data_IF_064758533538
#
_entry.id   IF_064758533538
#
_cell.length_a   1.000
_cell.length_b   1.000
_cell.length_c   1.000
_cell.angle_alpha   90.00
_cell.angle_beta   90.00
_cell.angle_gamma   90.00
#
_symmetry.space_group_name_H-M   'P 1'
#
loop_
_entity.id
_entity.type
_entity.pdbx_description
1 polymer ?
#
# COMPACT_ATOMS: atom_id res chain seq x y z
N UNK A 1 7.06 0.39 -38.91
CA UNK A 1 7.73 1.34 -37.67
C UNK A 1 9.16 1.93 -37.82
N UNK A 2 9.55 2.68 -37.64
CA UNK A 2 11.41 2.81 -38.15
C UNK A 2 12.19 2.10 -36.89
N UNK A 3 13.59 2.18 -37.01
CA UNK A 3 14.53 1.51 -35.90
C UNK A 3 15.01 2.65 -35.51
N UNK A 4 14.87 3.22 -34.28
CA UNK A 4 15.36 3.63 -33.23
C UNK A 4 17.01 4.61 -33.25
N UNK A 5 17.79 2.95 -33.85
CA UNK A 5 19.22 3.45 -33.81
C UNK A 5 19.73 3.66 -35.35
N UNK A 6 18.91 3.38 -36.47
CA UNK A 6 19.19 3.41 -37.69
C UNK A 6 18.45 4.23 -38.66
N UNK A 7 16.95 4.10 -37.97
CA UNK A 7 16.36 4.36 -38.72
C UNK A 7 15.55 3.91 -40.13
N UNK A 8 16.18 2.35 -40.07
CA UNK A 8 15.67 1.70 -40.94
C UNK A 8 13.91 0.82 -40.71
N UNK A 9 13.22 1.16 -42.03
CA UNK A 9 11.69 0.66 -41.68
C UNK A 9 11.91 -0.78 -41.61
N UNK A 10 10.99 -1.31 -40.95
CA UNK A 10 10.45 -2.35 -40.16
C UNK A 10 9.66 -2.63 -39.77
N UNK A 11 8.71 -4.05 -39.76
CA UNK A 11 7.65 -4.63 -39.80
C UNK A 11 7.80 -4.90 -38.55
N UNK A 12 6.23 -4.41 -37.86
CA UNK A 12 5.89 -4.49 -36.15
C UNK A 12 5.96 -6.48 -36.56
N UNK A 13 7.08 -6.22 -34.85
CA UNK A 13 7.14 -8.08 -34.28
C UNK A 13 8.69 -8.22 -34.36
N UNK A 14 9.87 -7.46 -35.40
CA UNK A 14 11.13 -8.08 -35.52
C UNK A 14 11.39 -7.80 -34.30
N UNK A 15 12.54 -8.93 -33.99
CA UNK A 15 13.38 -8.94 -32.84
C UNK A 15 14.94 -8.55 -32.67
N UNK A 16 15.43 -8.45 -34.34
CA UNK A 16 16.67 -7.78 -34.60
C UNK A 16 16.53 -6.50 -35.77
N UNK A 17 17.01 -5.89 -35.73
CA UNK A 17 16.74 -4.71 -36.74
C UNK A 17 17.47 -5.53 -38.07
N UNK A 18 17.40 -5.62 -38.93
CA UNK A 18 17.87 -6.53 -40.18
C UNK A 18 19.17 -5.91 -40.90
N UNK A 19 18.55 -4.04 -40.66
CA UNK A 19 20.13 -3.62 -40.91
C UNK A 19 20.90 -3.12 -40.09
N UNK A 20 20.88 -2.75 -38.85
CA UNK A 20 22.32 -2.81 -38.27
C UNK A 20 22.29 -3.50 -36.76
N UNK A 21 21.49 -4.96 -36.96
CA UNK A 21 21.64 -5.97 -36.23
C UNK A 21 21.05 -5.95 -34.53
N UNK A 22 20.91 -4.88 -33.93
CA UNK A 22 20.66 -4.48 -32.97
C UNK A 22 18.98 -4.74 -32.36
N UNK A 23 18.90 -5.92 -31.46
CA UNK A 23 18.01 -6.24 -30.49
C UNK A 23 17.07 -5.17 -30.49
N UNK A 24 15.87 -5.64 -31.28
CA UNK A 24 14.37 -4.52 -30.65
C UNK A 24 14.23 -5.15 -29.12
N UNK A 25 15.03 -4.18 -27.79
CA UNK A 25 13.48 -5.06 -26.66
C UNK A 25 12.38 -5.05 -26.62
N UNK A 26 11.22 -5.86 -27.66
CA UNK A 26 10.13 -6.18 -27.02
C UNK A 26 9.90 -6.64 -25.81
N UNK A 27 10.20 -5.82 -24.82
CA UNK A 27 9.88 -6.57 -23.47
C UNK A 27 8.62 -6.34 -24.00
N UNK A 28 7.98 -7.69 -24.71
CA UNK A 28 6.39 -8.29 -24.32
C UNK A 28 6.48 -8.19 -22.80
N UNK A 29 5.79 -7.05 -22.71
CA UNK A 29 5.65 -6.70 -21.19
C UNK A 29 4.29 -7.73 -20.93
N UNK A 30 4.30 -9.24 -20.38
CA UNK A 30 2.94 -9.97 -20.70
C UNK A 30 2.49 -9.23 -19.09
N UNK A 31 1.38 -8.74 -19.52
CA UNK A 31 0.81 -8.06 -18.01
C UNK A 31 -0.58 -8.81 -17.52
N UNK A 32 -0.02 -10.49 -17.86
CA UNK A 32 -0.56 -11.42 -17.09
C UNK A 32 0.20 -12.42 -16.48
N UNK A 33 0.01 -12.13 -15.25
CA UNK A 33 1.01 -12.84 -14.31
C UNK A 33 0.94 -12.27 -13.00
N UNK A 34 1.77 -13.07 -11.88
CA UNK A 34 2.19 -12.17 -10.94
C UNK A 34 3.38 -11.41 -11.33
N UNK A 35 4.63 -10.61 -10.80
CA UNK A 35 5.21 -9.87 -11.25
C UNK A 35 6.46 -9.91 -10.00
N UNK A 36 7.47 -10.90 -10.83
CA UNK A 36 8.81 -10.94 -9.71
C UNK A 36 9.19 -9.38 -9.76
N UNK A 37 8.91 -8.41 -9.80
CA UNK A 37 9.44 -7.03 -9.48
C UNK A 37 9.06 -7.00 -7.70
N UNK A 38 8.22 -7.35 -6.94
CA UNK A 38 8.15 -7.27 -5.78
C UNK A 38 8.92 -7.80 -4.83
N UNK A 39 10.15 -8.53 -5.24
CA UNK A 39 11.23 -8.66 -4.79
C UNK A 39 12.21 -7.57 -5.04
N UNK A 40 12.35 -6.72 -5.88
CA UNK A 40 12.80 -5.22 -6.05
C UNK A 40 13.93 -4.55 -4.44
N UNK A 41 15.02 -4.13 -4.25
CA UNK A 41 15.45 -3.51 -3.14
C UNK A 41 14.43 -2.34 -3.15
N UNK A 42 13.87 -1.82 -3.89
CA UNK A 42 12.98 -0.70 -3.07
C UNK A 42 11.66 -0.91 -2.53
N UNK A 43 11.16 -1.80 -2.58
CA UNK A 43 9.78 -2.57 -2.08
C UNK A 43 10.63 -3.17 -0.45
N UNK A 44 11.29 -3.35 -0.40
CA UNK A 44 12.36 -3.62 1.02
C UNK A 44 12.82 -2.37 1.74
N UNK A 45 12.92 -1.21 0.67
CA UNK A 45 13.34 -0.04 1.49
C UNK A 45 12.23 0.75 2.10
N UNK A 46 11.14 0.52 1.28
CA UNK A 46 9.59 0.90 1.43
C UNK A 46 9.13 0.29 2.88
N UNK A 47 9.15 -1.41 3.32
CA UNK A 47 9.09 -1.75 4.17
C UNK A 47 10.11 -1.28 5.54
N UNK A 48 11.12 -1.18 5.66
CA UNK A 48 12.27 -0.78 6.61
C UNK A 48 12.03 0.77 6.10
N UNK A 49 11.54 1.74 5.94
CA UNK A 49 11.57 3.07 6.00
C UNK A 49 10.18 3.33 7.00
N UNK A 50 9.06 2.59 6.37
CA UNK A 50 7.89 2.35 7.01
C UNK A 50 7.83 1.89 8.79
N UNK A 51 8.57 1.18 8.94
CA UNK A 51 8.82 0.72 10.21
C UNK A 51 9.55 1.63 10.78
N UNK A 52 10.92 2.28 10.01
CA UNK A 52 11.56 3.00 10.89
C UNK A 52 10.91 4.60 11.42
N UNK A 53 10.08 4.81 10.16
CA UNK A 53 9.17 5.74 10.63
C UNK A 53 8.32 5.65 11.80
N UNK A 54 7.22 4.52 11.83
CA UNK A 54 6.26 4.28 12.89
C UNK A 54 7.01 4.11 14.13
N UNK A 55 8.57 3.82 14.23
CA UNK A 55 9.27 3.75 15.03
C UNK A 55 9.56 4.96 15.61
N UNK A 56 10.23 5.91 15.12
CA UNK A 56 10.90 7.46 15.57
C UNK A 56 9.52 8.12 16.05
N UNK A 57 8.54 8.35 14.99
CA UNK A 57 7.57 8.69 15.28
C UNK A 57 6.75 8.54 16.84
N UNK A 58 6.90 7.31 17.14
CA UNK A 58 6.56 6.80 18.42
C UNK A 58 7.17 6.92 19.54
N UNK A 59 8.60 7.29 19.07
CA UNK A 59 9.69 7.20 20.49
C UNK A 59 9.85 9.13 20.53
N UNK A 60 9.42 10.02 19.40
CA UNK A 60 8.97 11.24 19.80
C UNK A 60 7.78 11.63 20.50
N UNK A 61 7.32 11.39 20.41
CA UNK A 61 5.83 11.41 20.95
C UNK A 61 6.37 10.80 22.68
N UNK A 62 6.79 9.68 22.61
CA UNK A 62 6.77 9.21 24.47
C UNK A 62 7.57 10.09 25.13
N UNK A 63 9.03 10.66 24.34
CA UNK A 63 9.80 11.81 24.57
C UNK A 63 8.86 12.58 25.35
N UNK A 64 7.78 13.03 24.34
CA UNK A 64 7.08 14.62 24.50
C UNK A 64 6.81 14.36 25.94
N UNK A 65 5.80 13.09 25.94
CA UNK A 65 4.68 12.84 26.90
C UNK A 65 5.69 12.42 28.50
N UNK A 66 6.73 12.14 28.25
CA UNK A 66 7.62 11.65 29.47
C UNK A 66 8.37 13.00 30.33
N UNK A 67 8.13 13.90 29.10
CA UNK A 67 8.64 15.60 29.62
C UNK A 67 8.06 16.66 29.77
N UNK A 68 6.85 16.62 28.85
CA UNK A 68 6.02 17.58 28.99
C UNK A 68 5.19 17.53 30.55
N UNK A 69 4.65 15.98 30.55
CA UNK A 69 3.69 15.95 32.07
C UNK A 69 4.58 16.74 33.38
N UNK A 70 5.70 16.17 33.73
CA UNK A 70 6.62 17.04 34.93
C UNK A 70 6.73 18.32 34.69
N UNK A 71 6.85 18.82 33.05
CA UNK A 71 6.58 20.11 33.60
C UNK A 71 5.19 21.13 34.07
N UNK A 72 4.37 20.01 33.04
CA UNK A 72 3.10 20.91 33.60
C UNK A 72 2.20 20.83 34.94
N UNK A 73 2.86 19.60 35.34
CA UNK A 73 2.76 19.35 36.95
C UNK A 73 3.61 20.53 37.44
N UNK A 74 4.36 20.88 37.65
CA UNK A 74 5.52 22.12 38.29
C UNK A 74 5.11 23.08 37.98
N UNK A 75 4.11 23.39 36.49
CA UNK A 75 3.97 24.88 36.36
C UNK A 75 2.26 25.35 37.11
N UNK A 76 1.45 23.85 36.91
CA UNK A 76 0.30 24.28 37.34
C UNK A 76 0.04 24.02 39.00
N UNK A 77 0.69 22.96 39.37
CA UNK A 77 0.31 22.40 40.93
C UNK A 77 -0.63 21.47 40.79
N UNK A 78 -1.07 21.05 39.33
CA UNK A 78 -2.34 20.28 39.15
C UNK A 78 -2.05 18.75 39.25
N UNK A 79 -0.80 18.32 39.28
CA UNK A 79 -0.11 17.32 38.92
C UNK A 79 1.19 17.15 39.97
N UNK A 80 1.15 16.42 41.03
CA UNK A 80 2.14 16.37 41.83
C UNK A 80 3.24 15.39 41.40
N UNK A 81 4.84 15.95 42.21
CA UNK A 81 5.67 14.71 41.53
C UNK A 81 5.60 13.87 42.39
N UNK A 82 5.38 12.18 42.05
CA UNK A 82 6.20 11.56 40.70
C UNK A 82 5.10 11.09 40.16
N UNK A 83 3.41 11.84 40.34
CA UNK A 83 2.80 11.23 39.39
C UNK A 83 2.69 11.77 38.38
N UNK A 84 3.18 12.88 37.89
CA UNK A 84 3.03 13.57 36.56
C UNK A 84 4.27 13.11 35.75
N UNK A 85 4.93 12.17 36.56
CA UNK A 85 6.10 11.17 35.69
C UNK A 85 4.99 9.84 35.32
N UNK A 86 4.32 9.17 36.19
CA UNK A 86 3.95 8.11 36.03
C UNK A 86 2.88 8.35 34.95
N UNK A 87 2.03 9.58 34.55
CA UNK A 87 1.24 9.84 33.55
C UNK A 87 1.62 9.93 32.11
N UNK A 88 2.81 10.73 32.23
CA UNK A 88 3.81 10.66 30.81
C UNK A 88 4.61 9.40 30.27
N UNK A 89 5.24 8.65 31.54
CA UNK A 89 5.57 7.23 31.15
C UNK A 89 4.38 6.37 30.59
N UNK A 90 3.73 6.47 31.37
CA UNK A 90 1.86 5.36 30.99
C UNK A 90 1.51 6.01 29.63
N UNK A 91 1.73 7.09 28.88
CA UNK A 91 1.16 7.61 27.64
C UNK A 91 2.22 7.29 26.62
N UNK A 92 3.45 7.47 26.93
CA UNK A 92 4.68 7.20 26.23
C UNK A 92 4.80 5.81 26.08
N UNK A 93 4.73 4.78 26.88
CA UNK A 93 5.02 3.35 27.11
C UNK A 93 3.75 2.98 25.67
N UNK A 94 2.68 3.55 25.85
CA UNK A 94 1.27 3.02 25.11
C UNK A 94 1.79 3.50 23.58
N UNK A 95 2.24 4.58 22.95
CA UNK A 95 3.03 4.78 21.88
C UNK A 95 3.87 3.90 21.51
N UNK A 96 4.78 3.35 21.84
CA UNK A 96 5.68 2.19 22.31
C UNK A 96 5.05 0.94 21.57
N UNK A 97 4.45 0.32 22.54
CA UNK A 97 3.15 -0.72 22.58
C UNK A 97 2.75 -0.92 21.12
N UNK A 98 2.41 0.32 20.77
CA UNK A 98 1.49 0.15 19.42
C UNK A 98 2.41 0.32 18.55
N UNK A 99 3.44 0.81 18.38
CA UNK A 99 4.46 0.64 17.36
C UNK A 99 4.89 -0.81 17.01
N UNK A 100 5.29 -1.20 18.21
CA UNK A 100 6.07 -2.61 18.35
C UNK A 100 4.65 -3.65 17.92
N UNK A 101 3.39 -3.54 18.24
CA UNK A 101 2.67 -4.60 17.62
C UNK A 101 2.14 -4.27 16.35
N UNK A 102 2.62 -2.74 15.95
CA UNK A 102 2.09 -2.62 14.40
C UNK A 102 3.14 -3.67 13.34
N UNK A 103 4.61 -3.00 13.65
CA UNK A 103 5.68 -3.67 13.68
C UNK A 103 5.76 -5.01 13.27
N UNK A 104 5.15 -5.90 14.73
CA UNK A 104 5.39 -7.54 14.45
C UNK A 104 4.39 -7.92 13.67
N UNK A 105 2.94 -7.06 13.53
CA UNK A 105 2.29 -7.87 12.80
C UNK A 105 2.24 -7.73 11.27
N UNK A 106 3.19 -6.22 10.78
CA UNK A 106 3.84 -6.85 9.69
C UNK A 106 4.69 -7.63 9.49
N UNK A 107 5.32 -7.95 10.28
CA UNK A 107 6.15 -8.98 9.67
C UNK A 107 5.99 -10.57 10.03
N UNK A 108 4.62 -10.75 10.65
CA UNK A 108 4.00 -11.86 10.52
C UNK A 108 2.91 -12.06 9.72
N UNK A 109 2.93 -11.12 8.83
CA UNK A 109 2.48 -11.72 7.83
C UNK A 109 2.59 -12.31 6.46
N UNK A 110 1.69 -13.13 5.83
CA UNK A 110 2.06 -13.93 5.00
C UNK A 110 1.85 -13.93 3.59
N UNK A 111 2.67 -13.58 2.01
CA UNK A 111 2.11 -13.73 1.28
C UNK A 111 0.63 -14.86 0.97
N UNK A 112 -0.26 -14.05 0.13
CA UNK A 112 -1.27 -15.56 -0.44
C UNK A 112 -1.88 -14.85 -1.74
N UNK A 113 -2.62 -15.93 -2.00
CA UNK A 113 -3.44 -15.38 -3.32
C UNK A 113 -4.79 -16.00 -2.95
N UNK A 114 -5.60 -15.18 -4.07
CA UNK A 114 -6.98 -15.28 -3.79
C UNK A 114 -8.11 -14.29 -4.92
N UNK A 115 -9.23 -15.09 -5.13
CA UNK A 115 -10.23 -14.36 -6.21
C UNK A 115 -11.13 -13.50 -5.44
N UNK A 116 -11.33 -12.16 -5.97
CA UNK A 116 -12.39 -11.07 -5.52
C UNK A 116 -13.99 -11.98 -6.18
N UNK A 117 -14.61 -12.57 -4.89
CA UNK A 117 -16.20 -12.78 -4.93
C UNK A 117 -16.96 -12.16 -4.49
N UNK A 118 -17.01 -11.27 -4.46
CA UNK A 118 -18.36 -10.31 -3.84
C UNK A 118 -17.71 -8.55 -3.94
N UNK A 119 -18.72 -8.12 -4.26
CA UNK A 119 -18.52 -6.48 -4.50
C UNK A 119 -19.86 -5.85 -3.73
N UNK A 120 -20.27 -4.75 -3.24
CA UNK A 120 -21.25 -4.11 -2.56
C UNK A 120 -21.33 -2.78 -2.19
N UNK A 121 -21.72 -2.09 -2.24
CA UNK A 121 -22.27 -0.83 -1.80
C UNK A 121 -23.61 -0.21 -1.48
N UNK A 122 -23.25 0.43 0.41
CA UNK A 122 -24.48 0.95 0.96
C UNK A 122 -23.52 2.18 1.39
N UNK A 123 -25.18 3.10 1.67
CA UNK A 123 -25.30 4.61 2.46
C UNK A 123 -25.14 4.12 4.06
N UNK A 124 -24.17 4.58 4.20
CA UNK A 124 -24.02 4.22 6.21
C UNK A 124 -24.11 5.77 6.83
N UNK A 125 -25.14 5.99 7.58
CA UNK A 125 -25.82 7.52 8.23
C UNK A 125 -24.16 7.43 9.25
N UNK A 126 -23.59 9.22 9.31
CA UNK A 126 -22.54 9.21 10.07
C UNK A 126 -23.06 10.31 11.34
N UNK A 127 -22.81 9.07 12.08
CA UNK A 127 -23.40 9.47 13.45
C UNK A 127 -22.90 10.69 14.38
N UNK A 128 -21.48 11.07 14.02
CA UNK A 128 -20.79 12.23 14.43
C UNK A 128 -21.20 13.52 13.55
N UNK A 129 -21.97 13.39 12.97
CA UNK A 129 -22.11 14.86 12.15
C UNK A 129 -23.50 15.16 12.93
N UNK A 130 -23.56 16.47 13.46
CA UNK A 130 -24.67 17.42 13.40
C UNK A 130 -26.02 17.53 12.15
N UNK A 131 -25.41 17.27 10.92
CA UNK A 131 -26.44 17.29 9.97
C UNK A 131 -26.77 15.84 9.71
N UNK A 132 -27.55 15.46 8.72
CA UNK A 132 -28.15 14.36 8.20
C UNK A 132 -26.87 13.82 6.76
N UNK A 133 -26.20 13.62 7.30
CA UNK A 133 -24.72 13.04 6.28
C UNK A 133 -24.73 11.85 6.72
N UNK A 134 -24.66 11.29 4.86
CA UNK A 134 -24.60 9.54 4.70
C UNK A 134 -22.91 9.63 4.00
N UNK A 135 -22.21 8.14 4.18
CA UNK A 135 -21.29 8.16 3.86
C UNK A 135 -21.36 6.79 2.88
N UNK A 136 -21.14 6.91 1.65
CA UNK A 136 -20.51 5.96 1.00
C UNK A 136 -19.78 4.56 1.47
N UNK A 137 -20.38 3.51 1.89
CA UNK A 137 -19.54 2.37 2.23
C UNK A 137 -19.51 1.22 0.86
N UNK A 138 -18.42 1.17 0.66
CA UNK A 138 -17.76 0.29 -0.33
C UNK A 138 -17.20 -0.95 0.44
N UNK A 139 -17.53 -2.34 -0.33
CA UNK A 139 -17.06 -3.97 0.39
C UNK A 139 -16.56 -4.47 -0.86
N UNK A 140 -15.84 -5.70 -0.29
CA UNK A 140 -14.81 -6.37 -1.45
C UNK A 140 -14.37 -7.36 -0.24
N UNK A 141 -14.84 -8.60 -1.31
CA UNK A 141 -14.50 -9.71 -0.60
C UNK A 141 -13.59 -10.76 -1.06
N UNK A 142 -12.56 -10.98 -0.91
CA UNK A 142 -11.38 -11.90 -1.26
C UNK A 142 -11.59 -13.49 -0.53
N UNK A 143 -12.03 -14.04 -1.47
CA UNK A 143 -11.56 -15.72 -0.88
C UNK A 143 -10.08 -16.14 -1.85
N UNK A 144 -9.58 -16.26 -0.07
CA UNK A 144 -8.32 -16.77 -0.27
C UNK A 144 -8.11 -18.29 -0.89
N UNK A 145 -7.10 -18.86 -1.62
CA UNK A 145 -6.93 -20.47 -1.12
C UNK A 145 -7.21 -21.35 -0.30
N UNK A 146 -6.40 -20.91 0.26
CA UNK A 146 -6.83 -21.57 1.97
C UNK A 146 -7.84 -21.35 2.47
N UNK A 147 -8.85 -21.31 1.55
CA UNK A 147 -10.61 -21.16 2.05
C UNK A 147 -10.91 -19.89 2.32
N UNK A 148 -10.57 -19.10 3.38
CA UNK A 148 -10.68 -18.10 4.44
C UNK A 148 -11.36 -16.95 3.41
N UNK A 149 -11.63 -16.16 3.80
CA UNK A 149 -12.38 -15.06 3.01
C UNK A 149 -11.67 -14.07 4.13
N UNK A 150 -10.96 -13.23 3.06
CA UNK A 150 -11.06 -11.78 3.55
C UNK A 150 -12.03 -10.63 3.10
N UNK A 151 -12.08 -9.77 3.92
CA UNK A 151 -13.50 -8.71 3.81
C UNK A 151 -12.49 -7.49 4.13
N UNK A 152 -13.02 -6.34 2.81
CA UNK A 152 -12.41 -4.83 3.14
C UNK A 152 -13.73 -3.76 3.37
N UNK A 153 -14.05 -2.52 3.73
CA UNK A 153 -14.65 -2.13 4.12
C UNK A 153 -14.03 -0.33 3.70
N UNK A 154 -14.31 0.49 2.57
CA UNK A 154 -13.46 1.34 2.26
C UNK A 154 -15.17 2.15 2.73
N UNK A 155 -14.56 3.33 3.02
CA UNK A 155 -15.48 4.65 3.43
C UNK A 155 -15.42 6.22 2.96
N UNK A 156 -16.02 6.18 2.05
CA UNK A 156 -15.84 7.09 0.91
C UNK A 156 -14.68 7.32 0.24
N UNK A 157 -13.59 6.49 -0.42
CA UNK A 157 -12.76 5.79 -0.82
C UNK A 157 -12.89 5.05 -1.55
N UNK A 158 -13.31 5.24 -3.35
CA UNK A 158 -13.61 4.25 -4.12
C UNK A 158 -13.00 3.57 -4.91
N UNK A 159 -11.35 4.53 -4.86
CA UNK A 159 -10.45 4.36 -5.52
C UNK A 159 -10.09 2.99 -5.85
N UNK A 160 -10.10 1.76 -5.02
CA UNK A 160 -9.35 0.72 -4.91
C UNK A 160 -10.60 -0.31 -5.18
N UNK A 161 -11.89 -0.10 -4.46
CA UNK A 161 -13.70 -0.69 -5.43
C UNK A 161 -13.52 -1.01 -6.57
N UNK A 162 -12.98 0.23 -7.23
CA UNK A 162 -13.54 0.50 -8.71
C UNK A 162 -12.59 -0.56 -9.52
N UNK A 163 -10.93 -0.49 -9.02
CA UNK A 163 -10.01 -0.86 -9.76
C UNK A 163 -9.61 -2.19 -9.98
N UNK A 164 -10.20 -3.05 -8.73
CA UNK A 164 -10.51 -4.54 -8.55
C UNK A 164 -12.06 -5.11 -9.32
N UNK A 165 -12.06 -6.13 -9.87
CA UNK A 165 -13.70 -6.67 -10.68
C UNK A 165 -13.43 -7.81 -9.55
N UNK A 166 -14.84 -8.26 -9.96
CA UNK A 166 -15.34 -10.01 -9.44
C UNK A 166 -14.59 -10.78 -10.64
N UNK A 167 -14.25 -11.80 -9.49
CA UNK A 167 -13.18 -12.58 -10.74
C UNK A 167 -11.91 -12.71 -10.97
N UNK A 168 -11.59 -11.37 -10.57
CA UNK A 168 -9.84 -10.83 -10.48
C UNK A 168 -9.03 -11.83 -9.33
N UNK A 169 -8.25 -13.09 -10.28
CA UNK A 169 -6.92 -13.12 -9.40
C UNK A 169 -6.28 -12.30 -8.65
N UNK A 170 -5.50 -12.37 -7.47
CA UNK A 170 -5.22 -11.32 -6.97
C UNK A 170 -3.95 -12.04 -5.60
N UNK A 171 -2.92 -11.08 -6.14
CA UNK A 171 -1.89 -11.88 -4.58
C UNK A 171 -1.79 -10.46 -3.31
N UNK A 172 -1.65 -11.00 -2.56
CA UNK A 172 -1.63 -10.05 -1.00
C UNK A 172 -0.11 -11.01 -0.94
N UNK A 173 1.36 -9.67 -1.12
CA UNK A 173 2.52 -9.34 -0.65
C UNK A 173 2.92 -9.33 0.84
N UNK A 174 3.41 -10.05 1.48
CA UNK A 174 3.87 -9.86 2.62
C UNK A 174 4.45 -8.41 3.28
N UNK A 175 3.78 -7.25 3.75
CA UNK A 175 4.03 -6.41 4.33
C UNK A 175 3.46 -5.22 3.47
N UNK A 176 2.22 -5.38 2.98
CA UNK A 176 2.01 -4.73 1.77
C UNK A 176 0.44 -4.91 1.65
N UNK A 177 -0.19 -3.44 2.12
CA UNK A 177 -1.90 -3.91 2.05
C UNK A 177 -2.77 -4.09 1.05
N UNK A 178 -2.62 -3.13 0.23
CA UNK A 178 -3.29 -3.70 -1.29
C UNK A 178 -2.57 -4.92 -2.29
N UNK A 179 -3.60 -4.73 -2.92
CA UNK A 179 -3.22 -6.24 -4.37
C UNK A 179 -2.66 -6.22 -5.20
N UNK A 180 -1.69 -7.38 -5.68
CA UNK A 180 -1.66 -7.13 -7.06
C UNK A 180 -2.51 -8.30 -7.84
N UNK A 181 -2.83 -7.54 -8.86
CA UNK A 181 -3.85 -8.57 -10.20
C UNK A 181 -3.12 -9.50 -10.72
N UNK A 182 -3.92 -10.75 -11.16
CA UNK A 182 -2.50 -11.29 -12.36
C UNK A 182 -2.92 -10.94 -13.28
N UNK A 183 -4.48 -10.38 -14.14
CA UNK A 183 -4.66 -9.76 -15.26
C UNK A 183 -4.50 -8.02 -15.21
N UNK A 184 -3.65 -7.69 -15.78
CA UNK A 184 -3.44 -6.29 -15.66
C UNK A 184 -3.81 -5.74 -17.35
N UNK A 185 -4.15 -6.95 -18.60
CA UNK A 185 -3.62 -6.53 -20.16
C UNK A 185 -5.28 -5.72 -20.54
N UNK A 186 -6.11 -5.40 -19.66
CA UNK A 186 -7.49 -4.24 -20.05
C UNK A 186 -7.28 -3.85 -19.06
N UNK A 187 -6.40 -3.08 -18.51
CA UNK A 187 -5.96 -1.75 -17.33
C UNK A 187 -5.59 -0.93 -17.85
N UNK A 188 -5.89 0.64 -18.06
CA UNK A 188 -5.08 1.56 -18.50
C UNK A 188 -4.44 2.19 -17.41
N UNK A 189 -4.26 2.03 -15.95
CA UNK A 189 -4.12 2.36 -14.84
C UNK A 189 -3.75 1.27 -14.03
N UNK A 190 -2.72 1.64 -13.08
CA UNK A 190 -2.48 0.35 -12.08
C UNK A 190 -2.04 0.88 -10.65
N UNK A 191 -2.59 0.62 -10.12
CA UNK A 191 -1.99 0.58 -8.09
C UNK A 191 -1.16 0.62 -8.15
N UNK A 192 -0.22 0.95 -6.76
CA UNK A 192 0.87 1.21 -6.42
C UNK A 192 0.67 0.06 -5.00
N UNK A 193 1.13 -1.36 -5.07
CA UNK A 193 0.92 -2.31 -3.97
C UNK A 193 1.45 -1.84 -2.79
N UNK A 194 2.20 -0.63 -2.62
CA UNK A 194 3.02 -0.48 -1.35
C UNK A 194 2.14 1.07 -1.14
N UNK A 195 1.79 1.74 -2.05
CA UNK A 195 1.13 3.09 -1.66
C UNK A 195 0.09 3.61 -2.09
N UNK A 196 -0.92 2.27 -3.02
CA UNK A 196 -2.15 2.74 -3.34
C UNK A 196 -2.19 4.30 -4.31
N UNK A 197 -0.99 4.70 -4.62
CA UNK A 197 -1.07 5.48 -6.03
C UNK A 197 -1.88 5.13 -7.19
N UNK A 198 -2.59 5.43 -7.76
CA UNK A 198 -3.16 5.21 -9.24
C UNK A 198 -1.60 5.98 -9.82
N UNK A 199 -1.24 4.85 -10.99
CA UNK A 199 -0.20 5.33 -12.08
C UNK A 199 -0.66 4.81 -13.39
N UNK A 200 -0.52 5.45 -14.23
CA UNK A 200 -0.46 5.07 -16.05
C UNK A 200 0.32 3.63 -15.81
N UNK A 201 -0.18 2.83 -17.06
CA UNK A 201 0.10 1.44 -16.88
C UNK A 201 1.39 1.00 -17.95
N UNK A 202 2.03 2.74 -18.47
CA UNK A 202 3.21 2.63 -19.57
C UNK A 202 4.39 2.99 -18.23
N UNK A 203 3.81 3.29 -17.39
CA UNK A 203 5.19 3.79 -15.96
C UNK A 203 6.17 2.82 -15.35
N UNK A 204 6.99 2.82 -15.52
CA UNK A 204 7.69 1.17 -14.90
C UNK A 204 7.77 1.59 -13.34
N UNK A 205 7.93 2.56 -12.71
CA UNK A 205 8.07 3.47 -11.13
C UNK A 205 6.61 4.04 -10.39
N UNK A 206 6.18 3.96 -9.63
CA UNK A 206 5.06 4.75 -9.22
C UNK A 206 5.60 5.92 -8.55
N UNK A 207 4.49 7.14 -9.10
CA UNK A 207 5.19 8.27 -9.32
C UNK A 207 5.68 8.57 -8.09
N UNK A 208 4.76 8.52 -6.58
CA UNK A 208 4.60 8.74 -5.27
C UNK A 208 5.98 8.25 -4.74
N UNK A 209 5.80 6.76 -4.67
CA UNK A 209 6.66 6.49 -3.64
C UNK A 209 8.16 5.29 -4.67
N UNK A 210 7.92 6.20 -5.88
CA UNK A 210 9.48 5.10 -6.57
C UNK A 210 9.04 3.51 -6.41
N UNK A 211 8.52 3.12 -6.25
CA UNK A 211 8.69 1.21 -5.90
C UNK A 211 8.32 0.98 -7.46
N UNK A 212 8.97 -0.04 -7.84
CA UNK A 212 8.34 -0.54 -9.26
C UNK A 212 7.26 -0.79 -9.16
N UNK A 213 6.34 -0.55 -10.55
CA UNK A 213 4.85 -1.01 -10.92
C UNK A 213 4.89 -2.19 -10.87
N UNK A 214 4.01 -3.23 -10.40
CA UNK A 214 4.04 -4.67 -10.40
C UNK A 214 3.27 -5.26 -11.47
N UNK A 215 3.77 -4.91 -12.61
CA UNK A 215 3.45 -5.32 -14.34
C UNK A 215 3.58 -7.00 -14.39
#
# INVERSE_FOLDING_TARGET
MFCPNCGFAVDKNIQYCSNCGKAFKTDNISLIGFSDKINDPAFQKYKKDSNSWSAIFASILAAIAIIAFPIYGMATGELEWPESLYYGIGIGSMFILIALIQILKRSLEKTWDGVIIFKDTYKQRDFRSRFKQYDTVYVMKIKKDNGHTKKHKWRNIPGPYHYYRVNDRVRHHKGFYYYEKYDKSHDSQIICAACNFFNEIELDACKRCKCPLLK
#
